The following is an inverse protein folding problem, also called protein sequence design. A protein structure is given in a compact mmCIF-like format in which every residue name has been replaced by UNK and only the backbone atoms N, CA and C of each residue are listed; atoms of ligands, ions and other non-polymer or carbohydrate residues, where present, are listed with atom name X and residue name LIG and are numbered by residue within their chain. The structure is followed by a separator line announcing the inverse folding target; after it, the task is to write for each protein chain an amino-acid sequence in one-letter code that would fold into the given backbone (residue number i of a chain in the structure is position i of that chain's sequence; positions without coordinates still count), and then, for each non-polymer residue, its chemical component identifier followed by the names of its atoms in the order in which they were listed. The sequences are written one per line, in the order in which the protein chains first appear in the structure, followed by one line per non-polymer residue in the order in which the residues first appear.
data_IF_372732192377
#
_entry.id   IF_372732192377
#
_cell.length_a   1.000
_cell.length_b   1.000
_cell.length_c   1.000
_cell.angle_alpha   90.00
_cell.angle_beta   90.00
_cell.angle_gamma   90.00
#
_symmetry.space_group_name_H-M   'P 1'
#
loop_
_entity.id
_entity.type
_entity.pdbx_description
1 polymer ?
#
# COMPACT_ATOMS: atom_id res chain seq x y z
N UNK A 1 12.05 -13.25 -17.41
CA UNK A 1 12.23 -12.91 -15.73
C UNK A 1 11.68 -11.44 -15.71
N UNK A 2 10.63 -11.32 -14.47
CA UNK A 2 10.81 -10.04 -13.78
C UNK A 2 11.32 -9.43 -12.91
N UNK A 3 12.05 -8.25 -13.42
CA UNK A 3 12.68 -7.14 -12.29
C UNK A 3 12.26 -6.72 -11.30
N UNK A 4 12.41 -7.22 -9.93
CA UNK A 4 11.82 -6.73 -9.09
C UNK A 4 12.67 -5.77 -8.33
N UNK A 5 12.33 -4.09 -9.07
CA UNK A 5 12.53 -2.99 -8.54
C UNK A 5 11.80 -2.85 -7.48
N UNK A 6 12.27 -2.56 -5.96
CA UNK A 6 11.77 -1.80 -5.04
C UNK A 6 10.89 -0.85 -5.04
N UNK A 7 9.43 -1.12 -5.25
CA UNK A 7 8.28 -0.33 -5.40
C UNK A 7 8.15 0.90 -4.23
N UNK A 8 8.66 2.07 -4.53
CA UNK A 8 8.52 2.91 -2.97
C UNK A 8 7.40 3.30 -2.45
N UNK A 9 6.40 2.36 -1.70
CA UNK A 9 5.40 2.74 -1.78
C UNK A 9 5.11 3.81 -0.40
N UNK A 10 3.50 3.88 -0.07
CA UNK A 10 3.59 5.39 0.85
C UNK A 10 3.52 4.01 1.99
N UNK A 11 3.20 2.38 1.95
CA UNK A 11 3.22 1.85 3.22
C UNK A 11 4.67 1.63 3.68
N UNK A 12 5.60 1.61 2.32
CA UNK A 12 7.03 1.44 2.77
C UNK A 12 7.73 2.13 3.64
N UNK A 13 7.18 3.61 3.06
CA UNK A 13 7.82 4.66 3.81
C UNK A 13 7.15 4.91 5.43
N UNK A 14 5.96 4.66 5.46
CA UNK A 14 5.60 4.52 6.78
C UNK A 14 6.04 3.19 7.66
N UNK A 15 5.96 2.12 7.16
CA UNK A 15 6.96 0.98 7.95
C UNK A 15 8.18 1.28 8.30
N UNK A 16 8.96 2.36 7.77
CA UNK A 16 10.18 2.53 7.92
C UNK A 16 10.19 3.46 9.10
N UNK A 17 9.65 4.73 8.85
CA UNK A 17 9.46 5.86 9.63
C UNK A 17 8.36 6.12 10.62
N UNK A 18 7.26 5.40 10.11
CA UNK A 18 6.34 6.28 11.29
C UNK A 18 6.74 5.89 12.50
N UNK A 19 7.78 4.86 12.99
CA UNK A 19 8.16 4.72 14.63
C UNK A 19 8.44 6.02 15.16
N UNK A 20 10.06 6.57 14.50
CA UNK A 20 10.65 8.02 14.67
C UNK A 20 9.82 9.30 14.62
N UNK A 21 8.58 8.64 13.62
CA UNK A 21 8.06 10.46 13.88
C UNK A 21 6.54 10.34 14.73
N UNK A 22 6.55 9.13 15.12
CA UNK A 22 5.65 9.15 16.58
C UNK A 22 6.35 9.65 18.01
N UNK A 23 7.27 9.59 18.30
CA UNK A 23 8.47 9.99 19.08
C UNK A 23 8.54 11.57 19.05
N UNK A 24 8.33 12.06 18.37
CA UNK A 24 8.10 14.04 17.87
C UNK A 24 7.02 13.96 17.86
N UNK A 25 6.23 13.65 17.43
CA UNK A 25 4.39 14.16 16.49
C UNK A 25 3.47 12.93 17.26
N UNK A 26 2.59 13.34 18.07
CA UNK A 26 1.43 12.96 18.42
C UNK A 26 0.57 12.86 17.19
N UNK A 27 0.00 11.93 17.05
CA UNK A 27 -0.88 11.71 16.03
C UNK A 27 -2.43 12.11 16.43
N UNK A 28 -2.99 12.65 15.68
CA UNK A 28 -4.26 12.79 16.14
C UNK A 28 -5.34 11.63 16.01
N UNK A 29 -6.33 11.43 15.89
CA UNK A 29 -6.88 10.04 15.91
C UNK A 29 -7.31 9.50 15.03
N UNK A 30 -7.96 10.37 13.93
CA UNK A 30 -7.83 10.65 12.39
C UNK A 30 -6.85 10.09 11.60
N UNK A 31 -5.83 10.54 12.02
CA UNK A 31 -4.24 10.16 11.52
C UNK A 31 -3.60 9.00 12.08
N UNK A 32 -3.83 8.04 13.42
CA UNK A 32 -4.02 6.53 13.62
C UNK A 32 -4.78 5.80 12.81
N UNK A 33 -5.68 6.88 12.90
CA UNK A 33 -7.11 5.65 11.83
C UNK A 33 -6.46 5.24 10.55
N UNK A 34 -5.84 6.24 10.21
CA UNK A 34 -5.39 6.21 8.35
C UNK A 34 -3.64 5.37 8.68
N UNK A 35 -2.91 5.87 9.36
CA UNK A 35 -2.08 5.22 9.39
C UNK A 35 -1.95 3.51 9.85
N UNK A 36 -2.86 3.36 10.82
CA UNK A 36 -3.64 1.52 10.71
C UNK A 36 -3.62 1.13 9.87
N UNK A 37 -4.77 2.07 9.05
CA UNK A 37 -5.50 1.42 7.69
C UNK A 37 -4.73 1.74 6.48
N UNK A 38 -3.30 2.43 6.55
CA UNK A 38 -2.38 2.22 5.61
C UNK A 38 -1.33 1.20 5.53
N UNK A 39 -0.65 0.64 7.09
CA UNK A 39 0.24 -0.05 7.16
C UNK A 39 -0.50 -1.50 7.47
N UNK A 40 -1.80 -1.54 7.67
CA UNK A 40 -3.14 -2.27 7.73
C UNK A 40 -3.79 -2.89 6.07
N UNK A 41 -3.59 -1.69 5.33
CA UNK A 41 -3.75 -1.97 3.99
C UNK A 41 -2.57 -3.05 3.37
N UNK A 42 -2.57 -4.25 3.94
CA UNK A 42 -2.45 -5.53 3.17
C UNK A 42 -3.81 -5.96 3.03
N UNK A 43 -3.54 -6.48 1.53
CA UNK A 43 -2.92 -6.97 0.65
C UNK A 43 -2.75 -6.63 -0.75
N UNK A 44 -1.61 -6.83 -1.08
CA UNK A 44 -1.07 -7.85 -2.15
C UNK A 44 -1.00 -9.52 -1.22
N UNK A 45 -1.12 -10.00 -0.22
CA UNK A 45 -1.57 -11.00 0.32
C UNK A 45 -3.08 -11.43 0.23
N UNK A 46 -4.08 -10.95 -0.28
CA UNK A 46 -5.39 -10.91 -0.69
C UNK A 46 -5.24 -10.03 -2.00
N UNK A 47 -4.69 -10.40 -3.01
CA UNK A 47 -4.17 -9.41 -4.36
C UNK A 47 -5.24 -8.57 -4.55
N UNK A 48 -5.09 -7.45 -4.50
CA UNK A 48 -5.63 -6.45 -5.49
C UNK A 48 -4.68 -6.34 -7.18
N UNK A 49 -5.12 -6.67 -8.26
CA UNK A 49 -4.22 -6.57 -9.06
C UNK A 49 -4.96 -5.80 -10.40
N UNK A 50 -4.52 -4.89 -10.68
CA UNK A 50 -4.88 -4.01 -11.97
C UNK A 50 -4.62 -5.20 -13.59
N UNK A 51 -5.29 -5.72 -14.11
CA UNK A 51 -5.20 -6.76 -15.49
C UNK A 51 -5.33 -5.41 -16.47
N UNK A 52 -4.43 -5.57 -17.17
CA UNK A 52 -4.47 -4.35 -18.23
C UNK A 52 -4.43 -5.50 -19.65
N UNK A 53 -5.97 -5.64 -20.64
CA UNK A 53 -5.41 -6.33 -21.68
C UNK A 53 -4.94 -4.94 -22.52
N UNK A 54 -3.51 -5.29 -23.62
CA UNK A 54 -2.84 -4.64 -24.40
C UNK A 54 -3.62 -4.97 -25.85
N UNK A 55 -4.92 -5.73 -25.92
CA UNK A 55 -5.30 -5.47 -27.09
C UNK A 55 -6.62 -4.94 -27.20
N UNK A 56 -7.48 -4.30 -25.89
CA UNK A 56 -8.68 -3.98 -26.21
C UNK A 56 -8.45 -2.96 -25.17
N UNK A 57 -7.62 -2.89 -24.50
CA UNK A 57 -7.30 -1.28 -23.44
C UNK A 57 -8.16 -1.75 -22.22
N UNK A 58 -8.75 -2.79 -21.96
CA UNK A 58 -9.68 -2.25 -20.64
C UNK A 58 -8.64 -2.93 -19.71
N UNK A 59 -9.22 -2.46 -18.46
CA UNK A 59 -8.58 -2.45 -16.73
C UNK A 59 -9.70 -2.99 -16.24
N UNK A 60 -9.20 -3.87 -15.08
CA UNK A 60 -10.43 -4.43 -14.30
C UNK A 60 -9.44 -4.69 -13.29
N UNK A 61 -10.16 -4.10 -12.19
CA UNK A 61 -9.59 -4.53 -10.35
C UNK A 61 -10.34 -5.65 -9.99
N UNK A 62 -8.92 -6.83 -9.68
CA UNK A 62 -9.39 -8.19 -9.17
C UNK A 62 -8.60 -7.93 -7.61
N UNK A 63 -9.76 -8.33 -7.19
CA UNK A 63 -9.50 -8.62 -5.37
C UNK A 63 -9.46 -9.88 -5.43
N UNK A 64 -8.60 -10.80 -4.66
CA UNK A 64 -8.79 -12.12 -3.87
C UNK A 64 -9.01 -12.56 -2.85
N UNK A 65 -10.16 -12.93 -2.94
CA UNK A 65 -10.89 -13.17 -1.40
C UNK A 65 -10.09 -14.06 -0.78
#
# INVERSE_FOLDING_TARGET
MQQSGVKLDVAHILRKHIGEYKMSHRLSYEQSKAVSAILDCRTPALGGVVKICFECKNWEFHYKA
#
